data_IF_524656860079
#
_entry.id   IF_524656860079
#
_cell.length_a   1.000
_cell.length_b   1.000
_cell.length_c   1.000
_cell.angle_alpha   90.00
_cell.angle_beta   90.00
_cell.angle_gamma   90.00
#
_symmetry.space_group_name_H-M   'P 1'
#
loop_
_entity.id
_entity.type
_entity.pdbx_description
1 polymer ?
#
# COMPACT_ATOMS: atom_id res chain seq x y z
N UNK A 1 50.43 -6.14 -28.04
CA UNK A 1 49.67 -7.71 -28.20
C UNK A 1 49.16 -7.20 -26.93
N UNK A 2 47.72 -7.23 -26.20
CA UNK A 2 47.04 -6.96 -24.89
C UNK A 2 46.67 -8.13 -24.67
N UNK A 3 47.32 -9.29 -23.51
CA UNK A 3 46.89 -10.29 -22.83
C UNK A 3 45.33 -9.94 -22.96
N UNK A 4 44.76 -11.05 -22.98
CA UNK A 4 43.35 -11.31 -22.97
C UNK A 4 43.45 -12.08 -21.37
N UNK A 5 43.47 -11.60 -20.24
CA UNK A 5 43.20 -12.48 -19.31
C UNK A 5 42.26 -13.49 -19.51
N UNK A 6 42.10 -14.66 -19.20
CA UNK A 6 41.30 -15.22 -19.35
C UNK A 6 40.55 -15.70 -18.18
N UNK A 7 39.37 -15.67 -17.65
CA UNK A 7 38.75 -15.62 -16.62
C UNK A 7 38.33 -16.97 -16.18
N UNK A 8 39.08 -17.40 -15.45
CA UNK A 8 39.27 -18.54 -14.22
C UNK A 8 37.68 -19.21 -14.13
N UNK A 9 37.54 -20.21 -14.46
CA UNK A 9 36.33 -20.83 -14.01
C UNK A 9 35.94 -21.31 -12.45
N UNK A 10 36.61 -20.65 -11.47
CA UNK A 10 36.88 -20.53 -10.18
C UNK A 10 36.23 -19.19 -9.83
N UNK A 11 36.06 -17.83 -10.97
CA UNK A 11 35.02 -17.03 -10.46
C UNK A 11 34.01 -17.16 -11.16
N UNK A 12 33.23 -18.36 -11.85
CA UNK A 12 31.80 -18.41 -12.20
C UNK A 12 31.25 -18.93 -10.63
N UNK A 13 31.92 -19.77 -10.15
CA UNK A 13 31.51 -20.56 -9.04
C UNK A 13 30.75 -19.29 -7.82
N UNK A 14 31.30 -18.38 -7.67
CA UNK A 14 31.69 -17.36 -6.86
C UNK A 14 30.36 -16.54 -7.80
N UNK A 15 30.52 -16.13 -8.88
CA UNK A 15 29.35 -15.57 -9.30
C UNK A 15 28.16 -16.10 -9.42
N UNK A 16 27.53 -17.40 -9.74
CA UNK A 16 26.60 -18.17 -9.82
C UNK A 16 26.11 -18.48 -7.47
N UNK A 17 27.20 -18.70 -7.00
CA UNK A 17 26.40 -18.10 -5.75
C UNK A 17 26.58 -16.77 -5.06
N UNK A 18 26.43 -15.84 -5.92
CA UNK A 18 26.19 -14.68 -5.81
C UNK A 18 24.69 -14.08 -6.45
N UNK A 19 25.07 -14.71 -7.44
CA UNK A 19 23.31 -14.74 -8.46
C UNK A 19 22.19 -15.65 -7.38
N UNK A 20 22.98 -16.68 -6.93
CA UNK A 20 21.38 -17.05 -6.16
C UNK A 20 21.15 -16.28 -5.11
N UNK A 21 21.92 -15.86 -4.00
CA UNK A 21 21.54 -14.73 -3.36
C UNK A 21 21.42 -13.83 -3.28
N UNK A 22 21.35 -13.17 -4.58
CA UNK A 22 20.43 -11.99 -5.07
C UNK A 22 19.27 -12.73 -5.64
N UNK A 23 19.09 -13.49 -6.19
CA UNK A 23 17.32 -14.45 -6.77
C UNK A 23 16.71 -14.55 -5.49
N UNK A 24 17.46 -15.38 -4.69
CA UNK A 24 16.94 -15.57 -3.30
C UNK A 24 16.06 -14.78 -2.27
N UNK A 25 17.45 -13.39 -2.56
CA UNK A 25 16.74 -12.34 -1.82
C UNK A 25 15.36 -11.23 -2.46
N UNK A 26 15.08 -11.58 -3.68
CA UNK A 26 14.46 -10.99 -4.23
C UNK A 26 12.99 -11.93 -3.73
N UNK A 27 13.39 -13.10 -4.08
CA UNK A 27 12.49 -14.14 -3.76
C UNK A 27 11.79 -13.48 -2.03
N UNK A 28 13.06 -13.55 -1.18
CA UNK A 28 12.18 -13.03 -0.09
C UNK A 28 11.60 -11.64 -0.34
N UNK A 29 12.22 -10.68 -0.51
CA UNK A 29 10.85 -9.51 -1.12
C UNK A 29 9.68 -10.07 -0.96
N UNK A 30 9.69 -10.50 -2.16
CA UNK A 30 8.18 -10.62 -2.41
C UNK A 30 6.82 -11.33 -1.76
N UNK A 31 7.57 -12.41 -0.89
CA UNK A 31 7.21 -13.18 0.04
C UNK A 31 6.99 -12.33 1.24
N UNK A 32 7.67 -11.29 1.79
CA UNK A 32 7.55 -9.90 2.48
C UNK A 32 6.71 -9.27 2.44
N UNK A 33 6.08 -9.00 1.16
CA UNK A 33 5.62 -8.08 0.61
C UNK A 33 3.84 -8.84 0.75
N UNK A 34 3.86 -9.83 0.37
CA UNK A 34 2.65 -11.29 0.17
C UNK A 34 1.94 -11.11 2.02
N UNK A 35 3.24 -11.08 2.77
CA UNK A 35 3.19 -11.61 4.10
C UNK A 35 2.40 -10.50 4.76
N UNK A 36 2.92 -9.15 4.88
CA UNK A 36 2.28 -8.00 4.70
C UNK A 36 1.03 -7.60 4.61
N UNK A 37 0.32 -7.83 3.19
CA UNK A 37 -1.29 -8.47 2.78
C UNK A 37 -1.85 -8.60 3.59
N UNK A 38 -2.09 -10.19 3.91
CA UNK A 38 -2.20 -11.46 4.38
C UNK A 38 -2.62 -10.35 5.54
N UNK A 39 -1.19 -10.29 6.59
CA UNK A 39 -1.75 -9.88 8.35
C UNK A 39 -2.60 -8.51 8.08
N UNK A 40 -2.68 -7.49 7.26
CA UNK A 40 -3.46 -5.81 7.07
C UNK A 40 -4.95 -6.58 6.73
N UNK A 41 -4.95 -7.74 5.61
CA UNK A 41 -6.58 -7.67 5.80
C UNK A 41 -6.71 -8.74 6.96
N UNK A 42 -6.32 -9.84 7.55
CA UNK A 42 -6.56 -10.53 8.59
C UNK A 42 -6.77 -9.40 9.81
N UNK A 43 -5.91 -8.58 9.88
CA UNK A 43 -6.19 -7.41 11.13
C UNK A 43 -7.77 -6.73 11.05
N UNK A 44 -7.63 -5.83 9.63
CA UNK A 44 -9.02 -5.11 9.15
C UNK A 44 -10.04 -6.60 9.67
N UNK A 45 -10.38 -7.44 9.14
CA UNK A 45 -11.27 -8.73 9.13
C UNK A 45 -11.73 -8.79 10.49
N UNK A 46 -10.43 -9.11 11.41
CA UNK A 46 -10.52 -9.29 13.01
C UNK A 46 -11.08 -7.68 13.53
N UNK A 47 -11.00 -7.27 13.21
CA UNK A 47 -11.13 -5.62 13.82
C UNK A 47 -12.69 -5.52 13.52
N UNK A 48 -13.50 -5.35 12.44
CA UNK A 48 -14.75 -5.52 12.38
C UNK A 48 -15.53 -6.54 12.81
N UNK A 49 -14.96 -7.94 13.22
CA UNK A 49 -15.64 -8.89 14.14
C UNK A 49 -15.94 -8.85 15.18
N UNK A 50 -15.58 -7.19 16.04
CA UNK A 50 -15.63 -7.15 17.79
C UNK A 50 -15.14 -7.94 18.19
N UNK A 51 -15.32 -7.67 19.54
CA UNK A 51 -15.25 -8.53 20.80
C UNK A 51 -13.89 -8.37 21.17
N UNK A 52 -13.67 -9.67 21.58
CA UNK A 52 -11.99 -10.20 21.52
C UNK A 52 -11.01 -10.03 20.21
N UNK A 53 -11.85 -10.41 19.21
CA UNK A 53 -10.99 -10.38 17.80
C UNK A 53 -10.12 -8.67 17.97
N UNK A 54 -10.88 -7.30 18.11
CA UNK A 54 -10.11 -6.31 18.62
C UNK A 54 -8.97 -6.44 18.78
N UNK A 55 -8.73 -7.16 20.40
CA UNK A 55 -7.23 -7.03 21.10
C UNK A 55 -6.51 -8.04 20.11
N UNK A 56 -6.57 -8.95 19.07
CA UNK A 56 -5.78 -9.70 18.63
C UNK A 56 -5.63 -9.00 17.07
N UNK A 57 -5.99 -8.43 16.44
CA UNK A 57 -6.31 -7.19 15.18
C UNK A 57 -5.16 -5.54 15.79
N UNK A 58 -5.40 -5.07 16.47
CA UNK A 58 -4.09 -4.49 17.57
C UNK A 58 -2.83 -4.94 17.97
N UNK A 59 -2.80 -6.65 18.28
CA UNK A 59 -1.99 -6.96 18.44
C UNK A 59 -0.73 -7.61 17.09
N UNK A 60 -1.72 -8.02 15.73
CA UNK A 60 -0.86 -8.04 14.40
C UNK A 60 -0.91 -6.37 13.85
N UNK A 61 -0.97 -5.50 14.35
CA UNK A 61 -1.33 -3.96 14.00
C UNK A 61 0.48 -3.50 14.40
N UNK A 62 0.36 -3.63 16.05
CA UNK A 62 1.66 -3.37 16.92
C UNK A 62 2.58 -4.20 16.35
N UNK A 63 2.64 -5.27 15.59
CA UNK A 63 3.60 -6.12 15.00
C UNK A 63 3.79 -5.90 13.40
N UNK A 64 2.68 -5.56 12.98
CA UNK A 64 3.07 -5.00 11.70
C UNK A 64 3.95 -3.68 11.16
N UNK A 65 3.43 -2.47 12.28
CA UNK A 65 4.95 -1.34 12.52
C UNK A 65 5.57 -1.84 12.65
N UNK A 66 6.43 -2.70 13.62
CA UNK A 66 7.62 -2.92 14.13
C UNK A 66 8.50 -3.67 12.83
N UNK A 67 7.98 -4.19 11.86
CA UNK A 67 8.21 -5.24 10.86
C UNK A 67 8.19 -4.35 9.63
N UNK A 68 7.55 -3.90 9.68
CA UNK A 68 6.85 -2.72 8.14
C UNK A 68 7.01 -1.45 8.17
N UNK A 69 7.76 -0.56 7.60
CA UNK A 69 7.54 1.08 7.69
C UNK A 69 6.27 1.21 7.08
N UNK A 70 5.13 0.88 7.64
CA UNK A 70 3.62 1.27 7.01
C UNK A 70 2.79 1.24 8.14
N UNK A 71 1.80 2.26 7.66
CA UNK A 71 1.29 2.53 9.15
C UNK A 71 -0.40 2.32 8.21
N UNK A 72 -0.80 1.29 8.62
CA UNK A 72 -2.40 0.75 8.19
C UNK A 72 -3.01 0.42 9.11
N UNK A 73 -4.26 1.29 9.48
CA UNK A 73 -4.95 0.75 11.03
C UNK A 73 -5.56 -0.27 10.85
N UNK A 74 -6.21 -1.18 11.63
CA UNK A 74 -7.06 -2.27 11.77
C UNK A 74 -8.14 -1.66 11.37
N UNK A 75 -8.59 -0.72 11.56
CA UNK A 75 -9.92 -0.30 11.39
C UNK A 75 -10.38 0.88 9.99
N UNK A 76 -9.51 0.51 9.64
CA UNK A 76 -9.58 0.39 7.67
C UNK A 76 -10.15 -0.69 6.56
N UNK A 77 -11.54 -0.12 6.21
CA UNK A 77 -11.82 -1.45 5.86
C UNK A 77 -11.45 -1.94 4.12
N UNK A 78 -11.02 -3.25 4.67
CA UNK A 78 -10.61 -3.68 3.39
C UNK A 78 -11.40 -4.93 2.23
N UNK A 79 -11.99 -4.42 1.64
CA UNK A 79 -13.01 -5.45 0.74
C UNK A 79 -12.52 -6.52 -0.44
N UNK A 80 -11.95 -7.54 0.14
CA UNK A 80 -11.44 -8.28 -1.07
C UNK A 80 -10.04 -8.39 -0.45
N UNK A 81 -9.09 -8.53 -1.58
CA UNK A 81 -7.52 -8.89 -2.03
C UNK A 81 -7.05 -7.13 -2.32
N UNK A 82 -5.87 -6.43 -1.67
CA UNK A 82 -5.25 -5.86 -1.48
C UNK A 82 -3.42 -6.24 -2.25
N UNK A 83 -3.26 -5.25 -3.35
CA UNK A 83 -1.76 -5.73 -3.59
C UNK A 83 -1.10 -4.37 -3.17
N UNK A 84 0.12 -4.77 -2.44
CA UNK A 84 1.05 -3.75 -2.00
C UNK A 84 2.35 -4.32 -1.89
N UNK A 85 2.99 -4.40 -3.56
CA UNK A 85 4.85 -4.61 -4.26
C UNK A 85 5.67 -4.03 -3.37
N UNK A 86 5.66 -2.98 -2.73
CA UNK A 86 6.43 -2.89 -1.84
C UNK A 86 6.09 -1.44 -0.33
N UNK A 87 6.17 -2.71 0.47
CA UNK A 87 5.37 -2.13 1.95
C UNK A 87 6.32 -1.06 2.39
N UNK A 88 6.17 0.43 1.88
CA UNK A 88 6.90 1.28 2.12
C UNK A 88 6.62 2.46 2.53
N UNK A 89 6.12 3.10 3.35
CA UNK A 89 6.24 5.19 3.84
C UNK A 89 4.45 4.68 3.05
N UNK A 90 3.74 3.43 3.20
CA UNK A 90 2.27 3.97 3.30
C UNK A 90 1.45 3.94 4.59
N UNK A 91 1.04 5.09 4.47
CA UNK A 91 0.37 5.36 5.90
C UNK A 91 -1.48 5.71 5.12
N UNK A 92 -2.23 4.84 5.81
CA UNK A 92 -3.78 5.08 5.43
C UNK A 92 -4.81 4.81 7.20
N UNK A 93 -5.28 6.19 6.97
CA UNK A 93 -6.10 6.70 8.04
C UNK A 93 -7.12 5.54 8.49
N UNK A 94 -8.13 5.45 9.48
CA UNK A 94 -8.55 4.83 10.16
C UNK A 94 -10.01 4.54 9.34
N UNK A 95 -10.57 5.53 8.71
CA UNK A 95 -11.97 5.25 8.43
C UNK A 95 -12.11 5.37 6.43
N UNK A 96 -10.79 4.99 6.24
CA UNK A 96 -10.73 4.74 5.14
C UNK A 96 -11.53 3.48 4.69
N UNK A 97 -11.62 3.14 3.16
CA UNK A 97 -12.23 2.06 2.77
C UNK A 97 -11.61 1.46 1.70
N UNK A 98 -10.62 0.33 1.29
CA UNK A 98 -10.25 -0.03 -0.08
C UNK A 98 -11.24 -0.87 -0.66
N UNK A 99 -11.49 -0.81 -1.84
CA UNK A 99 -12.36 -1.88 -2.91
C UNK A 99 -11.32 -3.32 -3.29
N UNK A 100 -11.83 -4.13 -3.63
CA UNK A 100 -10.97 -5.62 -3.83
C UNK A 100 -10.58 -4.83 -5.55
N UNK A 101 -8.87 -5.92 -5.39
CA UNK A 101 -8.08 -5.74 -6.57
C UNK A 101 -7.39 -4.52 -6.27
N UNK A 102 -7.31 -3.23 -5.42
CA UNK A 102 -6.85 -2.29 -5.30
C UNK A 102 -5.23 -2.73 -5.68
N UNK A 103 -4.36 -1.99 -5.98
CA UNK A 103 -3.13 -1.69 -6.01
C UNK A 103 -2.67 -0.64 -5.46
N UNK A 104 -1.48 -0.59 -4.18
CA UNK A 104 -0.90 0.43 -3.36
C UNK A 104 0.51 0.64 -3.91
N UNK A 105 0.86 1.32 -4.27
CA UNK A 105 2.53 2.11 -4.58
C UNK A 105 2.93 2.64 -3.43
N UNK A 106 4.47 2.28 -3.02
CA UNK A 106 5.23 2.96 -1.98
C UNK A 106 4.39 4.45 -1.68
N UNK A 107 4.64 4.88 -0.61
CA UNK A 107 4.66 6.29 -0.35
C UNK A 107 3.24 6.91 -0.32
N UNK A 108 2.13 5.97 -0.62
CA UNK A 108 0.94 6.54 -0.80
C UNK A 108 0.10 7.24 0.54
N UNK A 109 -0.31 7.81 0.76
CA UNK A 109 -1.23 8.57 1.96
C UNK A 109 -2.47 9.10 1.53
N UNK A 110 -3.07 8.04 2.47
CA UNK A 110 -4.67 8.31 2.67
C UNK A 110 -5.63 8.40 3.78
N UNK A 111 -5.32 10.09 3.92
CA UNK A 111 -5.16 10.95 5.39
C UNK A 111 -6.23 11.53 5.00
N UNK A 112 -7.10 12.14 6.26
CA UNK A 112 -8.12 13.23 6.98
C UNK A 112 -7.75 14.43 6.01
N UNK A 113 -8.71 15.86 5.68
CA UNK A 113 -8.84 16.91 5.95
C UNK A 113 -8.75 17.56 6.83
N UNK A 114 -8.18 18.03 7.31
CA UNK A 114 -7.56 18.62 8.64
C UNK A 114 -8.55 19.95 8.80
N UNK A 115 -9.63 20.34 9.99
CA UNK A 115 -10.60 21.05 10.25
C UNK A 115 -10.34 21.59 11.42
N UNK A 116 -9.80 22.74 11.92
CA UNK A 116 -9.62 23.53 13.32
C UNK A 116 -11.16 23.57 14.32
N UNK A 117 -12.32 22.98 13.04
CA UNK A 117 -13.54 23.48 13.96
C UNK A 117 -14.13 22.06 14.10
N UNK A 118 -13.57 21.10 13.36
CA UNK A 118 -14.67 19.60 13.48
C UNK A 118 -12.97 18.45 14.48
N UNK A 119 -12.42 18.99 14.89
CA UNK A 119 -11.89 18.18 15.99
C UNK A 119 -12.95 17.00 16.68
N UNK A 120 -13.95 17.47 16.93
CA UNK A 120 -15.01 16.02 17.30
C UNK A 120 -15.84 15.40 16.36
N UNK A 121 -15.65 15.22 14.68
CA UNK A 121 -16.72 14.75 13.66
C UNK A 121 -16.23 13.43 14.59
N UNK A 122 -17.54 12.90 14.56
CA UNK A 122 -17.73 11.31 14.26
C UNK A 122 -18.21 11.32 12.71
N UNK A 123 -17.59 10.53 12.61
CA UNK A 123 -18.09 10.06 11.11
C UNK A 123 -16.82 9.86 10.01
N UNK A 124 -17.09 9.50 8.67
CA UNK A 124 -15.66 8.71 7.80
C UNK A 124 -15.01 10.21 7.61
N UNK A 125 -13.87 10.10 7.98
CA UNK A 125 -12.57 11.09 7.22
C UNK A 125 -11.85 10.97 6.28
N UNK A 126 -11.66 10.29 5.64
CA UNK A 126 -10.80 9.15 5.24
C UNK A 126 -11.25 8.54 3.79
N UNK A 127 -11.01 8.84 2.41
CA UNK A 127 -11.35 8.46 1.31
C UNK A 127 -11.75 6.93 1.15
N UNK A 128 -13.55 6.18 0.46
CA UNK A 128 -13.49 5.29 -0.45
C UNK A 128 -12.44 5.14 -1.28
N UNK A 129 -12.03 4.00 -1.65
CA UNK A 129 -11.61 3.93 -3.02
C UNK A 129 -12.11 2.74 -3.34
N UNK A 130 -12.69 2.66 -4.74
CA UNK A 130 -13.50 1.54 -5.03
C UNK A 130 -12.48 0.54 -5.37
N UNK A 131 -13.29 -0.86 -6.52
CA UNK A 131 -12.01 -1.81 -7.06
C UNK A 131 -11.48 -1.52 -7.73
N UNK A 132 -10.09 -2.41 -8.18
CA UNK A 132 -9.38 -2.83 -9.28
C UNK A 132 -8.67 -1.58 -9.52
N UNK A 133 -8.56 0.02 -8.42
CA UNK A 133 -7.93 0.86 -8.62
C UNK A 133 -6.61 0.66 -8.58
N UNK A 134 -5.59 1.59 -9.21
CA UNK A 134 -4.18 1.35 -8.92
C UNK A 134 -3.45 3.17 -8.43
N UNK A 135 -3.26 3.19 -7.13
CA UNK A 135 -2.58 3.85 -6.49
C UNK A 135 -1.44 4.31 -6.69
N UNK A 136 -0.94 5.32 -6.99
CA UNK A 136 0.89 5.50 -8.03
C UNK A 136 1.63 5.65 -6.73
N UNK A 137 2.63 5.51 -7.03
CA UNK A 137 3.65 5.89 -6.02
C UNK A 137 3.92 7.50 -5.70
N UNK A 138 4.12 7.40 -3.81
CA UNK A 138 3.97 8.94 -3.62
C UNK A 138 2.52 9.65 -3.81
N UNK A 139 1.40 9.42 -4.01
CA UNK A 139 -0.09 9.48 -4.18
C UNK A 139 -0.29 10.10 -2.75
N UNK A 140 -1.04 11.43 -2.73
CA UNK A 140 -1.79 11.73 -1.56
C UNK A 140 -3.48 12.03 -1.58
N UNK A 141 -3.84 11.43 -1.18
CA UNK A 141 -5.69 11.10 -1.54
C UNK A 141 -5.84 11.96 0.26
N UNK A 142 -6.66 12.78 0.09
CA UNK A 142 -7.18 13.82 1.33
C UNK A 142 -8.74 14.22 1.75
N UNK A 143 -9.11 13.90 2.79
CA UNK A 143 -10.75 13.97 2.94
C UNK A 143 -11.67 12.55 3.00
N UNK A 144 -12.91 12.61 3.04
CA UNK A 144 -13.85 11.63 2.81
C UNK A 144 -14.43 11.90 1.61
N UNK A 145 -13.28 11.68 0.51
CA UNK A 145 -13.76 11.53 -1.34
C UNK A 145 -14.50 10.30 -1.38
N UNK A 146 -14.84 10.18 -2.50
CA UNK A 146 -14.90 9.21 -3.29
C UNK A 146 -14.21 8.41 -4.62
N UNK A 147 -13.58 7.94 -4.78
CA UNK A 147 -12.81 7.00 -5.64
C UNK A 147 -13.57 5.67 -6.16
N UNK A 148 -13.54 6.46 -7.74
CA UNK A 148 -14.60 5.36 -8.24
C UNK A 148 -13.84 4.15 -8.69
N UNK A 149 -14.36 3.00 -9.03
CA UNK A 149 -13.96 1.48 -9.82
C UNK A 149 -12.77 1.98 -11.09
N UNK A 150 -11.99 1.20 -10.90
CA UNK A 150 -10.87 1.13 -12.15
C UNK A 150 -10.31 2.44 -12.09
N UNK A 151 -9.78 3.08 -11.34
CA UNK A 151 -9.43 4.84 -11.11
C UNK A 151 -7.46 4.11 -11.50
N UNK A 152 -7.42 4.69 -12.10
CA UNK A 152 -5.58 5.08 -11.92
C UNK A 152 -5.45 6.45 -11.59
N UNK A 153 -4.57 6.52 -10.08
CA UNK A 153 -3.90 7.55 -9.76
C UNK A 153 -3.11 7.61 -10.29
N UNK A 154 -2.00 8.37 -10.76
CA UNK A 154 -0.99 9.33 -10.76
C UNK A 154 0.60 9.02 -10.32
N UNK A 155 1.41 8.72 -9.88
CA UNK A 155 2.32 8.59 -9.19
C UNK A 155 2.75 10.23 -9.01
N UNK A 156 2.65 10.72 -7.17
CA UNK A 156 2.63 11.72 -7.29
C UNK A 156 1.75 12.75 -7.20
N UNK A 157 0.46 12.40 -7.46
CA UNK A 157 -0.55 12.83 -7.79
C UNK A 157 -1.60 13.17 -5.90
N UNK A 158 -2.01 14.41 -6.19
CA UNK A 158 -2.60 15.26 -5.02
C UNK A 158 -4.09 15.49 -5.70
N UNK A 159 -4.97 14.48 -4.80
CA UNK A 159 -6.16 13.79 -4.71
C UNK A 159 -6.73 14.54 -3.65
N UNK A 160 -7.73 15.60 -3.58
CA UNK A 160 -9.05 16.30 -2.63
C UNK A 160 -10.28 16.18 -2.80
N UNK A 161 -10.73 15.84 -4.21
CA UNK A 161 -12.21 15.77 -4.40
C UNK A 161 -12.44 14.28 -5.42
N UNK A 162 -13.45 14.12 -5.30
CA UNK A 162 -14.18 12.58 -5.48
C UNK A 162 -13.35 12.68 -7.28
N UNK A 163 -13.05 11.59 -7.30
CA UNK A 163 -12.97 11.07 -9.23
C UNK A 163 -13.82 9.89 -9.73
N UNK A 164 -14.25 10.17 -10.53
CA UNK A 164 -15.37 9.13 -11.79
C UNK A 164 -14.89 8.15 -11.58
N UNK A 165 -15.58 6.34 -11.57
CA UNK A 165 -14.98 5.61 -12.21
C UNK A 165 -14.13 5.68 -13.72
N UNK A 166 -13.44 4.77 -13.70
CA UNK A 166 -12.28 4.63 -14.99
C UNK A 166 -11.56 6.00 -15.51
N UNK A 167 -11.52 6.95 -14.72
CA UNK A 167 -11.17 7.63 -14.40
C UNK A 167 -8.97 7.88 -14.55
N UNK A 168 -8.52 8.36 -15.16
CA UNK A 168 -7.10 8.63 -14.93
C UNK A 168 -6.61 10.00 -14.07
N UNK A 169 -6.05 10.00 -13.19
CA UNK A 169 -5.86 11.32 -12.48
C UNK A 169 -4.60 11.73 -12.25
N UNK A 170 -3.85 12.83 -12.52
CA UNK A 170 -2.09 12.88 -12.54
C UNK A 170 -2.38 14.47 -12.03
N UNK A 171 -1.25 14.82 -11.40
CA UNK A 171 -0.95 16.00 -10.62
C UNK A 171 -1.76 16.08 -9.46
N UNK A 172 -2.54 17.45 -9.85
CA UNK A 172 -3.25 18.17 -8.64
C UNK A 172 -5.07 17.95 -9.19
N UNK A 173 -5.67 16.52 -9.14
CA UNK A 173 -7.10 17.01 -9.22
C UNK A 173 -7.51 17.04 -11.10
N UNK A 174 -6.12 16.74 -11.81
CA UNK A 174 -6.07 16.61 -13.17
C UNK A 174 -6.43 15.45 -13.60
N UNK A 175 -8.00 15.35 -14.10
CA UNK A 175 -8.66 13.83 -14.42
C UNK A 175 -8.94 14.13 -16.14
N UNK A 176 -8.12 12.41 -16.81
CA UNK A 176 -8.66 12.59 -17.83
C UNK A 176 -9.37 11.24 -17.79
N UNK A 177 -9.81 11.49 -18.85
CA UNK A 177 -11.72 10.39 -19.36
C UNK A 177 -11.35 9.73 -20.45
#
# INVERSE_FOLDING_TARGET
>A
MKEVKVWHRSNMSKINKIFKKIIGTYFLSTDINRKFEKRVIQASNLYHRGGIHIIIALCIHTRNRKRFPCEIYPQVRIEGKISVPHCVGIVIGKTAVIGDGTKIMPNVVIGARFSPHRCHDVGRRHAIIGKNCMIGANAVIIGDIIIGDNVIVGAGAIITRDIPSNAIVTGHNIIQT
#
